data_IF_639440424669
#
_entry.id   IF_639440424669
#
_cell.length_a   1.000
_cell.length_b   1.000
_cell.length_c   1.000
_cell.angle_alpha   90.00
_cell.angle_beta   90.00
_cell.angle_gamma   90.00
#
_symmetry.space_group_name_H-M   'P 1'
#
loop_
_entity.id
_entity.type
_entity.pdbx_description
1 polymer ?
#
# COMPACT_ATOMS: atom_id res chain seq x y z
N UNK A 1 -8.72 -14.79 -12.66
CA UNK A 1 -9.42 -15.12 -11.49
C UNK A 1 -9.41 -16.57 -10.99
N UNK A 2 -8.86 -16.21 -9.55
CA UNK A 2 -9.40 -17.75 -8.93
C UNK A 2 -10.21 -17.65 -8.03
N UNK A 3 -11.28 -18.41 -7.60
CA UNK A 3 -12.49 -18.49 -6.84
C UNK A 3 -12.43 -17.78 -5.43
N UNK A 4 -11.46 -16.89 -4.96
CA UNK A 4 -11.64 -16.47 -4.26
C UNK A 4 -11.22 -14.66 -4.25
N UNK A 5 -10.57 -14.37 -5.11
CA UNK A 5 -10.03 -12.95 -5.49
C UNK A 5 -9.98 -12.67 -7.02
N UNK A 6 -10.40 -11.26 -7.21
CA UNK A 6 -10.26 -10.87 -8.37
C UNK A 6 -9.29 -9.47 -8.15
N UNK A 7 -7.96 -8.97 -8.56
CA UNK A 7 -7.27 -7.84 -8.62
C UNK A 7 -7.36 -7.12 -9.82
N UNK A 8 -7.86 -5.90 -9.66
CA UNK A 8 -7.85 -4.90 -11.45
C UNK A 8 -6.67 -3.80 -11.08
N UNK A 9 -6.01 -3.80 -12.30
CA UNK A 9 -5.62 -2.44 -11.93
C UNK A 9 -4.99 -1.33 -13.48
N UNK A 10 -5.63 -0.45 -13.28
CA UNK A 10 -5.57 0.65 -14.67
C UNK A 10 -3.86 1.57 -14.65
N UNK A 11 -2.94 1.22 -14.98
CA UNK A 11 -1.51 1.41 -14.96
C UNK A 11 -1.24 2.64 -15.79
N UNK A 12 -1.12 4.24 -15.27
CA UNK A 12 0.08 4.86 -15.95
C UNK A 12 1.22 4.55 -16.19
N UNK A 13 1.94 4.31 -17.39
CA UNK A 13 3.22 3.82 -17.27
C UNK A 13 4.44 5.02 -17.30
N UNK A 14 5.10 5.14 -16.38
CA UNK A 14 6.31 5.12 -16.03
C UNK A 14 7.67 4.46 -15.64
N UNK A 15 7.62 3.59 -15.53
CA UNK A 15 9.05 2.22 -15.31
C UNK A 15 8.64 1.47 -16.05
N UNK A 16 9.18 1.12 -16.93
CA UNK A 16 9.52 -0.90 -17.44
C UNK A 16 7.84 -0.56 -18.33
N UNK A 17 7.66 -0.47 -19.39
CA UNK A 17 6.70 -0.22 -20.02
C UNK A 17 6.52 -1.91 -20.58
N UNK A 18 7.04 -2.55 -20.54
CA UNK A 18 6.88 -4.29 -20.77
C UNK A 18 6.85 -4.64 -20.11
N UNK A 19 7.68 -5.10 -19.07
CA UNK A 19 7.84 -6.12 -17.46
C UNK A 19 6.47 -5.86 -16.66
N UNK A 20 6.68 -4.29 -16.51
CA UNK A 20 6.38 -3.47 -15.19
C UNK A 20 4.30 -4.50 -15.22
N UNK A 21 3.87 -4.68 -16.50
CA UNK A 21 2.24 -5.01 -16.14
C UNK A 21 1.68 -5.36 -15.26
N UNK A 22 0.59 -4.70 -14.49
CA UNK A 22 -0.24 -5.42 -13.40
C UNK A 22 -1.54 -6.03 -13.73
N UNK A 23 -2.15 -6.50 -13.28
CA UNK A 23 -1.46 -7.29 -12.16
C UNK A 23 -0.36 -8.07 -12.27
N UNK A 24 1.01 -7.91 -11.39
CA UNK A 24 1.84 -8.59 -11.58
C UNK A 24 1.76 -10.14 -10.59
N UNK A 25 2.31 -11.33 -11.39
CA UNK A 25 2.35 -12.31 -10.58
C UNK A 25 3.79 -13.30 -10.24
N UNK A 26 4.04 -13.50 -9.28
CA UNK A 26 5.60 -14.72 -9.47
C UNK A 26 5.09 -15.56 -8.59
N UNK A 27 5.62 -17.11 -9.03
CA UNK A 27 5.52 -17.90 -8.51
C UNK A 27 6.86 -18.56 -7.84
N UNK A 28 6.97 -18.73 -6.48
CA UNK A 28 7.72 -18.24 -5.34
C UNK A 28 7.20 -20.66 -4.33
N UNK A 29 8.02 -21.51 -4.83
CA UNK A 29 7.99 -22.64 -4.72
C UNK A 29 6.67 -23.10 -5.22
N UNK A 30 5.70 -23.77 -4.42
CA UNK A 30 4.33 -24.06 -4.83
C UNK A 30 3.17 -22.86 -3.93
N UNK A 31 3.40 -21.19 -3.96
CA UNK A 31 2.99 -20.77 -4.09
C UNK A 31 3.03 -19.28 -4.91
N UNK A 32 1.82 -18.98 -5.65
CA UNK A 32 1.43 -17.91 -6.40
C UNK A 32 1.60 -16.55 -6.10
N UNK A 33 1.68 -15.36 -5.86
CA UNK A 33 2.07 -14.30 -5.51
C UNK A 33 1.24 -13.36 -6.53
N UNK A 34 0.50 -12.40 -6.21
CA UNK A 34 -0.13 -11.60 -7.50
C UNK A 34 -0.05 -10.05 -6.27
N UNK A 35 0.16 -9.14 -7.06
CA UNK A 35 0.16 -7.64 -7.00
C UNK A 35 -0.46 -6.47 -7.35
N UNK A 36 -0.80 -5.77 -7.10
CA UNK A 36 -1.76 -4.62 -7.76
C UNK A 36 -0.82 -3.70 -6.81
N UNK A 37 -0.06 -2.67 -7.29
CA UNK A 37 0.79 -1.49 -6.40
C UNK A 37 0.53 -0.01 -7.69
N UNK A 38 0.53 1.06 -6.55
CA UNK A 38 0.22 2.10 -7.09
C UNK A 38 1.47 2.64 -6.40
N UNK A 39 2.54 3.42 -6.91
CA UNK A 39 3.22 3.94 -6.45
C UNK A 39 4.97 3.87 -7.21
N UNK A 40 5.76 4.81 -6.50
CA UNK A 40 7.15 4.66 -6.91
C UNK A 40 8.04 4.48 -5.94
N UNK A 41 8.84 3.55 -5.58
CA UNK A 41 9.75 2.90 -4.51
C UNK A 41 11.26 3.51 -4.81
N UNK A 42 12.00 4.44 -4.19
CA UNK A 42 13.28 4.94 -4.28
C UNK A 42 14.39 4.24 -4.42
N UNK A 43 14.47 3.52 -3.35
CA UNK A 43 14.89 2.13 -2.92
C UNK A 43 15.50 1.15 -3.78
N UNK A 44 14.60 0.83 -4.84
CA UNK A 44 14.57 -0.36 -6.08
C UNK A 44 16.05 -0.94 -6.26
N UNK A 45 16.90 -0.10 -6.48
CA UNK A 45 18.37 -0.71 -6.72
C UNK A 45 19.12 -1.51 -5.13
N UNK A 46 19.18 -0.74 -4.58
CA UNK A 46 19.58 -1.23 -3.07
C UNK A 46 18.81 -2.40 -2.72
N UNK A 47 17.40 -2.78 -2.96
CA UNK A 47 16.51 -4.02 -2.77
C UNK A 47 17.07 -5.14 -3.50
N UNK A 48 16.58 -4.62 -4.90
CA UNK A 48 17.41 -4.73 -5.83
C UNK A 48 18.57 -6.15 -5.56
N UNK A 49 19.71 -5.90 -5.33
CA UNK A 49 20.69 -6.47 -4.96
C UNK A 49 20.88 -7.55 -3.86
N UNK A 50 20.12 -6.53 -2.67
CA UNK A 50 20.07 -7.12 -1.61
C UNK A 50 19.17 -8.34 -1.72
N UNK A 51 18.08 -9.09 -2.62
CA UNK A 51 17.67 -10.06 -3.21
C UNK A 51 17.95 -10.62 -4.08
N UNK A 52 18.45 -10.50 -4.86
CA UNK A 52 19.81 -11.16 -5.67
C UNK A 52 20.36 -11.95 -5.14
N UNK A 53 21.37 -11.42 -3.92
CA UNK A 53 22.16 -12.12 -3.16
C UNK A 53 21.53 -13.05 -2.87
N UNK A 54 20.61 -12.94 -2.37
CA UNK A 54 19.50 -14.16 -2.00
C UNK A 54 19.13 -14.82 -2.49
N UNK A 55 19.04 -14.57 -3.59
CA UNK A 55 19.11 -16.03 -4.74
C UNK A 55 17.58 -15.74 -5.58
N UNK A 56 17.27 -14.40 -5.63
CA UNK A 56 15.68 -14.23 -6.56
C UNK A 56 16.48 -13.50 -7.48
N UNK A 57 16.17 -13.81 -8.63
CA UNK A 57 16.18 -13.46 -9.93
C UNK A 57 14.98 -13.15 -10.06
N UNK A 58 15.36 -11.64 -11.79
CA UNK A 58 14.33 -10.59 -11.57
C UNK A 58 14.06 -10.73 -13.11
N UNK A 59 12.76 -10.77 -13.70
CA UNK A 59 12.54 -10.95 -14.87
C UNK A 59 12.70 -8.95 -15.67
N UNK A 60 12.56 -8.15 -15.15
CA UNK A 60 12.46 -6.66 -15.52
C UNK A 60 13.39 -5.52 -14.78
N UNK A 61 12.94 -4.44 -15.00
CA UNK A 61 13.56 -3.35 -14.09
C UNK A 61 12.36 -2.98 -12.93
N UNK A 62 11.04 -3.18 -12.90
CA UNK A 62 9.90 -3.12 -12.62
C UNK A 62 10.33 -2.90 -10.41
N UNK A 63 10.08 -1.59 -10.25
CA UNK A 63 10.27 -1.35 -9.10
C UNK A 63 8.70 -2.48 -8.40
N UNK A 64 8.02 -2.47 -8.60
CA UNK A 64 6.64 -3.40 -8.66
C UNK A 64 7.06 -4.98 -8.43
N UNK A 65 8.19 -5.47 -9.03
CA UNK A 65 8.66 -6.89 -8.86
C UNK A 65 9.26 -7.31 -7.97
N UNK A 66 10.05 -5.12 -7.52
CA UNK A 66 11.19 -5.76 -6.03
C UNK A 66 9.87 -5.53 -5.13
N UNK A 67 9.31 -4.92 -5.08
CA UNK A 67 7.73 -5.32 -3.88
C UNK A 67 7.59 -6.22 -3.72
N UNK A 68 7.14 -7.18 -4.42
CA UNK A 68 6.25 -8.37 -4.31
C UNK A 68 7.55 -9.31 -3.75
N UNK A 69 8.73 -9.42 -4.73
CA UNK A 69 9.80 -10.24 -3.58
C UNK A 69 10.41 -9.81 -2.20
N UNK A 70 10.69 -8.57 -2.23
CA UNK A 70 10.50 -8.00 -0.82
C UNK A 70 9.32 -8.81 0.24
N UNK A 71 8.15 -9.05 -0.57
CA UNK A 71 7.27 -9.17 0.76
C UNK A 71 7.27 -11.16 0.95
N UNK A 72 7.75 -11.60 -0.66
CA UNK A 72 8.04 -13.12 -0.50
C UNK A 72 9.23 -13.57 0.36
N UNK A 73 10.29 -12.47 0.71
CA UNK A 73 11.06 -12.66 1.45
C UNK A 73 11.14 -12.60 2.66
N UNK A 74 10.60 -11.13 3.06
CA UNK A 74 10.41 -10.90 4.15
C UNK A 74 8.81 -10.70 5.02
N UNK A 75 8.17 -10.95 4.14
CA UNK A 75 6.52 -10.94 4.53
C UNK A 75 6.24 -9.53 5.31
N UNK A 76 5.21 -9.48 5.92
CA UNK A 76 4.96 -8.04 6.11
C UNK A 76 6.44 -7.49 6.78
N UNK A 77 7.14 -7.50 7.34
CA UNK A 77 8.39 -6.65 7.79
C UNK A 77 9.11 -5.91 6.64
N UNK A 78 8.75 -6.71 5.33
CA UNK A 78 8.95 -5.98 3.65
C UNK A 78 8.92 -3.61 3.96
N UNK A 79 7.62 -4.21 4.25
CA UNK A 79 7.38 -2.35 4.81
C UNK A 79 8.32 -1.78 5.52
N UNK A 80 8.71 -2.20 6.17
CA UNK A 80 9.71 -1.53 7.00
C UNK A 80 11.30 -1.10 6.37
N UNK A 81 11.61 -2.08 5.62
CA UNK A 81 12.18 -2.18 4.04
C UNK A 81 12.27 -0.77 2.85
N UNK A 82 11.15 -0.95 2.44
CA UNK A 82 10.81 0.12 2.08
C UNK A 82 10.99 1.74 1.71
N UNK A 83 11.05 2.28 1.22
CA UNK A 83 11.49 4.06 0.74
C UNK A 83 10.83 4.31 -0.38
N UNK A 84 9.29 4.98 -0.17
CA UNK A 84 8.87 5.87 -1.61
C UNK A 84 7.89 5.99 -1.36
N UNK A 85 6.56 6.37 -2.37
CA UNK A 85 5.46 6.57 -1.80
C UNK A 85 4.57 5.48 -2.49
N UNK A 86 3.94 4.88 -1.78
CA UNK A 86 3.02 3.20 -2.56
C UNK A 86 1.88 3.05 -1.63
N UNK A 87 1.23 2.69 -2.45
CA UNK A 87 -0.19 1.42 -1.98
C UNK A 87 -0.35 0.39 -2.54
N UNK A 88 -0.37 -0.99 -2.17
CA UNK A 88 -0.51 -2.04 -2.72
C UNK A 88 -0.89 -3.28 -1.95
N UNK A 89 -1.30 -3.68 -2.21
CA UNK A 89 -2.09 -5.17 -2.34
C UNK A 89 -1.41 -6.57 -2.91
N UNK A 90 -0.65 -7.60 -2.09
CA UNK A 90 -0.99 -8.72 -2.76
C UNK A 90 -1.38 -10.04 -1.89
N UNK A 91 -1.94 -10.99 -3.27
CA UNK A 91 -2.66 -12.08 -2.74
C UNK A 91 -1.82 -12.94 -2.52
N UNK A 92 -1.97 -13.92 -1.87
CA UNK A 92 -1.54 -15.22 -1.49
C UNK A 92 -1.85 -16.47 -2.13
N UNK A 93 -2.08 -17.04 -3.64
CA UNK A 93 -3.25 -17.85 -3.90
C UNK A 93 -3.08 -19.47 -2.99
N UNK A 94 -1.90 -19.54 -2.40
CA UNK A 94 -2.34 -21.18 -1.41
C UNK A 94 -3.27 -21.11 0.08
N UNK A 95 -2.63 -19.48 0.77
CA UNK A 95 -3.62 -19.73 1.82
C UNK A 95 -4.62 -18.36 2.02
N UNK A 96 -4.84 -18.05 0.64
CA UNK A 96 -5.65 -16.52 0.27
C UNK A 96 -6.29 -15.85 1.10
N UNK A 97 -4.77 -15.42 1.35
CA UNK A 97 -4.85 -14.39 2.06
C UNK A 97 -4.31 -13.00 1.40
N UNK A 98 -5.03 -11.69 1.88
CA UNK A 98 -4.47 -10.64 1.26
C UNK A 98 -3.78 -9.74 2.22
N UNK A 99 -2.59 -9.06 1.85
CA UNK A 99 -1.71 -8.49 2.34
C UNK A 99 -1.63 -6.84 2.14
N UNK A 100 -2.35 -5.94 2.54
CA UNK A 100 -3.03 -4.39 2.07
C UNK A 100 -1.54 -3.86 2.88
N UNK A 101 -0.72 -2.71 2.03
CA UNK A 101 -0.06 -1.78 2.89
C UNK A 101 0.26 -0.12 2.16
N UNK A 102 0.49 0.50 2.89
CA UNK A 102 0.40 2.41 2.97
C UNK A 102 1.58 2.83 2.86
N UNK A 103 1.74 3.60 2.31
CA UNK A 103 3.46 4.17 2.29
C UNK A 103 3.94 5.15 3.86
N UNK A 104 4.91 5.14 3.78
CA UNK A 104 4.72 5.78 5.50
C UNK A 104 4.02 7.08 5.93
N UNK A 105 4.05 7.73 5.01
CA UNK A 105 3.30 9.35 5.21
C UNK A 105 1.84 9.50 4.54
N UNK A 106 1.56 8.20 3.71
CA UNK A 106 0.35 8.29 3.27
C UNK A 106 -0.14 8.88 1.64
N UNK A 107 1.03 9.29 1.43
CA UNK A 107 1.01 9.74 0.13
C UNK A 107 0.23 9.02 -1.38
N UNK A 108 0.15 7.62 -1.18
CA UNK A 108 -0.77 7.11 -2.05
C UNK A 108 -1.82 6.19 -1.07
N UNK A 109 -3.23 6.67 -1.56
CA UNK A 109 -4.63 6.51 -0.89
C UNK A 109 -5.10 4.51 -0.99
N UNK A 110 -5.30 4.47 0.00
CA UNK A 110 -5.62 2.83 0.27
C UNK A 110 -7.35 3.13 0.88
N UNK A 111 -7.86 2.93 0.30
CA UNK A 111 -9.56 2.33 1.11
C UNK A 111 -10.09 1.33 0.51
N UNK A 112 -10.65 1.08 2.09
CA UNK A 112 -11.41 -0.59 1.81
C UNK A 112 -13.07 -0.68 2.33
N UNK A 113 -13.41 -1.39 2.46
CA UNK A 113 -14.86 -2.17 2.87
C UNK A 113 -14.83 -3.19 3.10
N UNK A 114 -14.89 -3.71 4.26
CA UNK A 114 -15.44 -4.94 4.97
C UNK A 114 -16.82 -5.51 4.59
N UNK A 115 -17.04 -6.88 3.95
CA UNK A 115 -18.65 -7.22 3.84
C UNK A 115 -18.30 -8.35 4.50
N UNK A 116 -20.18 -9.20 4.32
CA UNK A 116 -20.03 -10.99 4.74
C UNK A 116 -19.02 -11.22 4.29
N UNK A 117 -17.93 -11.52 4.91
CA UNK A 117 -17.08 -12.64 4.64
C UNK A 117 -15.86 -12.00 3.52
N UNK A 118 -16.17 -10.94 2.72
CA UNK A 118 -15.35 -10.36 1.71
C UNK A 118 -14.25 -9.32 2.31
N UNK A 119 -13.84 -8.56 1.46
CA UNK A 119 -13.03 -7.40 1.66
C UNK A 119 -12.70 -6.95 0.26
N UNK A 120 -13.49 -5.25 0.25
CA UNK A 120 -13.05 -4.51 -1.34
C UNK A 120 -12.08 -3.68 -0.88
N UNK A 121 -11.35 -3.52 -1.44
CA UNK A 121 -9.97 -2.46 -1.63
C UNK A 121 -9.53 -1.94 -2.84
N UNK A 122 -9.39 -0.28 -2.67
CA UNK A 122 -9.25 0.97 -3.94
C UNK A 122 -8.19 1.52 -3.64
N UNK A 123 -7.60 2.61 -4.51
CA UNK A 123 -7.01 3.48 -4.99
C UNK A 123 -8.11 4.88 -4.75
N UNK A 124 -8.88 4.89 -4.83
CA UNK A 124 -10.54 5.45 -4.97
C UNK A 124 -11.51 5.10 -4.75
N UNK A 125 -12.71 5.97 -3.76
CA UNK A 125 -13.74 5.53 -3.17
C UNK A 125 -14.80 5.39 -3.98
N UNK A 126 -14.51 5.82 -5.57
CA UNK A 126 -15.38 5.90 -6.87
C UNK A 126 -15.76 4.58 -7.26
N UNK A 127 -14.08 3.79 -7.09
CA UNK A 127 -13.94 2.50 -7.28
C UNK A 127 -14.67 1.51 -6.70
N UNK A 128 -15.02 1.47 -5.04
CA UNK A 128 -15.89 0.78 -3.94
C UNK A 128 -17.17 0.95 -4.77
N UNK A 129 -17.73 2.56 -4.96
CA UNK A 129 -18.89 2.50 -5.18
C UNK A 129 -19.30 1.50 -6.05
N UNK A 130 -18.99 1.51 -7.26
CA UNK A 130 -18.98 1.13 -8.63
C UNK A 130 -19.44 -0.73 -8.82
N UNK A 131 -18.70 -1.04 -7.44
CA UNK A 131 -19.09 -2.42 -7.17
C UNK A 131 -20.32 -2.78 -6.80
N UNK A 132 -21.11 -1.60 -6.39
CA UNK A 132 -22.72 -2.07 -5.68
C UNK A 132 -22.67 -2.79 -4.90
N UNK A 133 -21.68 -3.15 -4.43
CA UNK A 133 -21.27 -3.90 -2.90
C UNK A 133 -21.70 -2.43 -1.80
N UNK A 134 -21.08 -1.60 -1.75
CA UNK A 134 -20.92 -0.52 -0.91
C UNK A 134 -21.79 0.20 -1.22
N UNK A 135 -22.59 0.33 -0.55
CA UNK A 135 -23.78 1.85 -0.80
C UNK A 135 -23.16 3.19 -0.52
N UNK A 136 -24.27 4.50 -1.16
CA UNK A 136 -23.30 5.66 -1.66
C UNK A 136 -24.66 5.91 -0.43
N UNK A 137 -23.99 5.49 1.06
CA UNK A 137 -24.64 5.93 2.17
C UNK A 137 -23.66 7.11 2.60
N UNK A 138 -23.98 8.47 3.16
CA UNK A 138 -23.41 9.02 3.95
C UNK A 138 -23.36 9.22 5.45
N UNK A 139 -23.22 9.04 6.57
CA UNK A 139 -23.69 8.47 7.90
C UNK A 139 -23.83 10.30 9.05
N UNK A 140 -23.68 10.07 9.60
CA UNK A 140 -23.48 11.58 10.57
C UNK A 140 -22.07 12.15 10.74
N UNK A 141 -21.25 10.96 10.81
CA UNK A 141 -19.78 10.99 10.38
C UNK A 141 -19.17 11.46 9.24
N UNK A 142 -19.83 10.92 8.20
CA UNK A 142 -20.05 11.52 6.80
C UNK A 142 -20.17 12.97 6.19
N UNK A 143 -21.02 13.20 6.93
CA UNK A 143 -21.59 14.46 6.70
C UNK A 143 -20.46 16.02 7.67
N UNK A 144 -19.93 15.07 8.90
CA UNK A 144 -19.52 16.09 9.84
C UNK A 144 -18.05 16.26 9.06
N UNK A 145 -17.53 15.07 8.42
CA UNK A 145 -16.46 15.18 7.28
C UNK A 145 -16.30 16.24 6.63
N UNK A 146 -17.67 16.38 5.77
CA UNK A 146 -17.76 16.92 4.77
C UNK A 146 -17.80 19.08 5.06
N UNK A 147 -18.98 18.92 5.72
CA UNK A 147 -19.13 20.21 6.06
C UNK A 147 -17.80 21.25 7.12
N UNK A 148 -17.19 20.33 8.32
CA UNK A 148 -16.36 20.41 8.78
C UNK A 148 -14.91 20.70 8.40
N UNK A 149 -14.49 19.72 7.73
CA UNK A 149 -13.21 19.07 7.78
C UNK A 149 -12.58 20.02 6.32
N UNK A 150 -13.58 19.98 5.60
CA UNK A 150 -13.46 20.43 4.01
C UNK A 150 -12.53 19.51 2.87
N UNK A 151 -11.35 19.70 2.37
CA UNK A 151 -10.76 19.01 1.54
C UNK A 151 -9.97 17.53 2.91
N UNK A 152 -9.97 18.27 3.90
CA UNK A 152 -9.39 17.17 4.82
C UNK A 152 -10.42 16.03 5.25
N UNK A 153 -9.34 15.13 6.20
CA UNK A 153 -10.38 14.13 6.70
C UNK A 153 -9.66 13.34 7.68
N UNK A 154 -10.73 12.81 8.75
CA UNK A 154 -10.29 12.05 9.97
C UNK A 154 -9.32 10.82 9.73
N UNK A 155 -8.29 10.61 10.02
CA UNK A 155 -7.69 9.24 9.90
C UNK A 155 -8.42 8.15 9.55
N UNK A 156 -8.25 7.40 9.41
CA UNK A 156 -9.06 6.02 8.65
C UNK A 156 -10.10 6.27 8.20
N UNK A 157 -11.22 7.45 8.32
CA UNK A 157 -12.31 7.81 7.81
C UNK A 157 -12.52 7.81 5.86
N UNK A 158 -13.87 7.46 5.51
CA UNK A 158 -13.53 6.95 3.57
C UNK A 158 -15.14 8.22 3.61
N UNK A 159 -15.40 9.14 4.39
CA UNK A 159 -16.43 10.06 4.20
C UNK A 159 -17.83 8.60 4.04
N UNK A 160 -17.78 7.85 2.46
CA UNK A 160 -19.42 6.81 2.94
C UNK A 160 -19.20 6.01 4.08
N UNK A 161 -20.77 5.37 4.45
CA UNK A 161 -20.66 4.88 5.85
C UNK A 161 -19.85 3.16 5.32
N UNK A 162 -18.74 2.89 6.28
CA UNK A 162 -18.07 1.82 6.47
C UNK A 162 -17.32 1.75 5.17
N UNK A 163 -16.91 2.90 4.61
CA UNK A 163 -15.68 2.80 4.07
C UNK A 163 -14.18 3.47 4.97
N UNK A 164 -13.25 2.74 4.80
CA UNK A 164 -12.14 3.38 5.70
C UNK A 164 -10.96 3.42 4.88
N UNK A 165 -10.23 4.45 5.26
CA UNK A 165 -9.16 4.19 4.47
C UNK A 165 -7.69 3.46 5.56
N UNK A 166 -6.96 3.13 4.76
CA UNK A 166 -5.86 2.63 5.56
C UNK A 166 -4.93 3.48 6.38
N UNK A 167 -4.08 3.72 7.22
CA UNK A 167 -3.16 4.98 7.98
C UNK A 167 -1.99 5.03 7.51
N UNK A 168 -1.46 6.43 7.18
CA UNK A 168 0.14 6.27 6.80
C UNK A 168 0.75 5.40 7.68
N UNK A 169 1.95 4.75 6.86
CA UNK A 169 2.37 3.78 7.89
C UNK A 169 1.83 2.69 8.06
N UNK A 170 0.74 1.92 8.11
CA UNK A 170 -0.04 0.66 8.29
C UNK A 170 0.04 -0.08 7.58
N UNK A 171 -0.09 -1.06 7.80
CA UNK A 171 -0.59 -2.42 6.80
C UNK A 171 -1.78 -3.03 7.55
N UNK A 172 -2.11 -4.15 6.56
CA UNK A 172 -3.31 -4.94 7.16
C UNK A 172 -2.80 -6.55 6.63
N UNK A 173 -3.30 -7.66 6.99
CA UNK A 173 -3.79 -8.57 6.92
C UNK A 173 -4.92 -9.07 6.56
N UNK A 174 -5.74 -9.76 5.19
CA UNK A 174 -6.69 -10.28 5.82
C UNK A 174 -6.47 -11.59 5.11
N UNK A 175 -7.77 -12.39 5.93
CA UNK A 175 -7.48 -14.02 6.21
C UNK A 175 -8.35 -14.46 6.86
N UNK A 176 -8.73 -15.90 6.78
CA UNK A 176 -10.20 -16.12 7.24
C UNK A 176 -11.35 -14.96 7.89
N UNK A 177 -12.10 -14.23 6.89
CA UNK A 177 -12.73 -13.33 7.30
C UNK A 177 -12.35 -12.35 8.29
N UNK A 178 -11.40 -12.28 8.63
CA UNK A 178 -10.62 -10.61 9.29
C UNK A 178 -9.75 -10.05 8.61
N UNK A 179 -9.80 -9.14 9.04
CA UNK A 179 -8.59 -8.04 9.19
C UNK A 179 -7.76 -7.25 9.78
N UNK A 180 -6.86 -7.66 10.10
CA UNK A 180 -5.65 -7.36 11.39
C UNK A 180 -5.00 -5.94 10.48
N UNK A 181 -4.93 -4.94 11.17
CA UNK A 181 -4.20 -4.09 10.93
C UNK A 181 -3.09 -4.02 11.76
N UNK A 182 -2.01 -3.76 11.16
CA UNK A 182 -0.60 -3.49 11.97
C UNK A 182 0.16 -2.07 11.85
N UNK A 183 0.18 -1.10 12.47
CA UNK A 183 1.32 0.33 12.22
C UNK A 183 2.65 -0.47 12.08
N UNK A 184 3.46 -0.18 11.00
CA UNK A 184 4.79 -0.49 10.82
C UNK A 184 5.90 0.59 11.40
N UNK A 185 5.17 2.10 10.85
CA UNK A 185 6.16 3.36 11.14
C UNK A 185 5.16 4.31 11.53
N UNK A 186 5.90 4.95 12.50
CA UNK A 186 5.29 6.21 13.12
C UNK A 186 6.64 7.31 13.24
N UNK A 187 5.63 8.38 13.35
CA UNK A 187 6.56 9.94 13.32
C UNK A 187 6.89 10.08 14.85
N UNK A 188 8.07 9.85 15.43
CA UNK A 188 8.28 10.58 16.28
C UNK A 188 8.60 11.75 16.51
N UNK A 189 7.87 12.51 17.58
CA UNK A 189 8.20 13.74 17.73
C UNK A 189 9.91 13.98 18.58
N UNK A 190 10.58 14.63 18.48
CA UNK A 190 12.24 14.87 19.26
C UNK A 190 12.73 16.25 19.52
N UNK A 191 12.88 16.62 20.21
CA UNK A 191 13.16 17.80 20.99
C UNK A 191 14.79 18.13 19.26
N UNK A 192 14.48 19.54 19.14
CA UNK A 192 15.43 20.31 18.04
C UNK A 192 16.33 20.12 19.38
N UNK A 193 17.61 19.88 19.20
CA UNK A 193 18.97 19.91 19.45
C UNK A 193 20.33 20.99 19.18
N UNK A 194 19.88 20.79 17.82
CA UNK A 194 20.77 21.54 16.45
C UNK A 194 20.35 23.14 16.78
N UNK A 195 21.76 23.65 17.06
CA UNK A 195 21.50 25.33 16.66
C UNK A 195 21.24 26.06 15.18
N UNK A 196 20.77 27.48 15.12
CA UNK A 196 20.80 27.77 13.63
C UNK A 196 20.86 27.30 12.42
N UNK A 197 22.46 27.39 13.00
CA UNK A 197 23.30 27.34 11.61
C UNK A 197 23.64 25.76 10.90
N UNK A 198 23.54 25.10 11.94
CA UNK A 198 23.44 23.34 11.62
C UNK A 198 22.34 22.98 11.38
N UNK A 199 20.97 23.59 11.79
CA UNK A 199 19.77 23.01 11.08
C UNK A 199 19.54 23.82 9.61
N UNK A 200 20.00 24.95 9.00
CA UNK A 200 20.13 25.61 8.10
C UNK A 200 20.86 24.46 6.76
N UNK A 201 22.36 24.51 7.44
CA UNK A 201 22.85 23.24 6.36
C UNK A 201 22.61 21.80 6.25
N UNK A 202 21.97 21.02 7.50
CA UNK A 202 21.47 19.61 7.02
C UNK A 202 20.07 20.23 6.17
N UNK A 203 19.61 20.78 6.77
CA UNK A 203 18.23 21.04 5.81
C UNK A 203 18.42 20.91 4.39
N UNK A 204 19.36 22.03 3.93
CA UNK A 204 19.85 22.25 2.42
C UNK A 204 20.72 21.06 1.87
N UNK A 205 21.30 20.05 3.27
CA UNK A 205 21.48 18.75 2.41
C UNK A 205 20.79 18.01 2.09
N UNK A 206 19.54 17.94 3.17
CA UNK A 206 18.29 16.81 2.74
C UNK A 206 17.94 17.57 1.51
N UNK A 207 17.54 18.50 1.15
CA UNK A 207 17.11 18.85 0.13
C UNK A 207 17.59 18.85 -1.40
N UNK A 208 19.13 18.78 -1.88
CA UNK A 208 19.92 18.33 -3.05
C UNK A 208 20.35 17.12 -2.97
#
# INVERSE_FOLDING_TARGET
INRGAALMHRRLVVIDRENGKQPMSVRHKDTTYVIVYNGELYNTAELREELKASGFHFRGHSDTEVVLKSYIKYGADCCKKLNGIFAFAIYNTSDKSLFLCRDRIGVKPLFYYEYNGGLLFASEIKALLASKVVKPQIDEQGLNEIFFLGPARTPSFGVFKGVFELNPGECAMYRHSKLRRKKYYTVEAKEHTDNEVTTIEKTRYLLT
#
